data_IF_810549248649
#
_entry.id   IF_810549248649
#
_cell.length_a   1.000
_cell.length_b   1.000
_cell.length_c   1.000
_cell.angle_alpha   90.00
_cell.angle_beta   90.00
_cell.angle_gamma   90.00
#
_symmetry.space_group_name_H-M   'P 1'
#
loop_
_entity.id
_entity.type
_entity.pdbx_description
1 polymer ?
#
# COMPACT_ATOMS: atom_id res chain seq x y z
N UNK A 1 -55.11 -0.47 55.31
CA UNK A 1 -53.73 0.41 55.08
C UNK A 1 -52.76 -0.36 54.59
N UNK A 2 -52.56 -0.23 53.39
CA UNK A 2 -51.93 -1.21 52.38
C UNK A 2 -50.86 -0.45 52.04
N UNK A 3 -49.19 -0.77 52.09
CA UNK A 3 -48.24 0.22 51.80
C UNK A 3 -47.81 -0.60 50.65
N UNK A 4 -47.47 0.10 49.62
CA UNK A 4 -46.76 0.36 48.01
C UNK A 4 -45.53 0.27 48.13
N UNK A 5 -44.85 -1.08 48.19
CA UNK A 5 -43.17 -0.63 48.03
C UNK A 5 -42.99 -0.59 46.37
N UNK A 6 -42.71 -0.09 45.75
CA UNK A 6 -41.66 0.54 44.75
C UNK A 6 -40.36 -0.17 44.49
N UNK A 7 -40.05 -1.48 43.82
CA UNK A 7 -38.89 -1.05 43.75
C UNK A 7 -38.54 -0.19 42.22
N UNK A 8 -37.68 0.14 42.20
CA UNK A 8 -36.71 0.86 40.78
C UNK A 8 -35.48 -0.30 40.25
N UNK A 9 -35.66 -0.48 39.22
CA UNK A 9 -34.80 -0.98 38.64
C UNK A 9 -34.31 -0.23 38.30
N UNK A 10 -32.98 -0.33 38.14
CA UNK A 10 -31.61 0.60 37.73
C UNK A 10 -30.48 -0.10 36.82
N UNK A 11 -31.26 0.35 35.63
CA UNK A 11 -30.39 0.10 34.15
C UNK A 11 -28.45 0.46 34.74
N UNK A 12 -28.09 -0.39 34.92
CA UNK A 12 -26.58 -0.72 34.02
C UNK A 12 -26.00 0.03 33.42
N UNK A 13 -26.00 1.26 32.58
CA UNK A 13 -25.27 1.07 31.37
C UNK A 13 -24.23 0.87 31.30
N UNK A 14 -23.50 0.26 30.91
CA UNK A 14 -21.82 -0.40 30.81
C UNK A 14 -21.01 0.27 29.97
N UNK A 15 -20.65 1.65 30.16
CA UNK A 15 -19.72 2.29 29.17
C UNK A 15 -18.86 2.07 29.09
N UNK A 16 -18.17 1.56 27.94
CA UNK A 16 -17.25 0.86 27.31
C UNK A 16 -16.13 2.07 27.31
N UNK A 17 -14.76 1.76 27.99
CA UNK A 17 -13.89 2.92 27.61
C UNK A 17 -13.50 3.18 26.16
N UNK A 18 -13.36 4.42 25.81
CA UNK A 18 -12.99 4.82 24.83
C UNK A 18 -11.56 4.28 24.22
N UNK A 19 -11.37 3.86 22.92
CA UNK A 19 -10.00 3.12 22.74
C UNK A 19 -9.40 4.74 22.82
N UNK A 20 -8.35 4.17 23.14
CA UNK A 20 -6.86 5.09 23.26
C UNK A 20 -6.76 5.65 21.86
N UNK A 21 -6.64 6.59 21.56
CA UNK A 21 -6.22 7.83 20.79
C UNK A 21 -4.91 7.54 20.44
N UNK A 22 -4.78 7.16 18.98
CA UNK A 22 -3.14 7.11 18.65
C UNK A 22 -2.48 8.34 18.69
N UNK A 23 -1.53 8.90 19.57
CA UNK A 23 -1.17 9.94 19.88
C UNK A 23 -0.40 10.39 18.69
N UNK A 24 -0.74 11.24 17.48
CA UNK A 24 0.39 11.80 16.30
C UNK A 24 1.84 13.01 17.10
N UNK A 25 2.81 11.45 17.33
CA UNK A 25 3.75 12.16 17.80
C UNK A 25 4.54 13.01 16.69
N UNK A 26 4.56 13.84 17.00
CA UNK A 26 5.26 15.35 16.26
C UNK A 26 6.66 14.82 16.34
N UNK A 27 7.07 14.24 14.66
CA UNK A 27 8.11 14.14 14.29
C UNK A 27 8.38 14.38 13.24
N UNK A 28 7.60 15.29 12.46
CA UNK A 28 7.03 15.48 10.99
C UNK A 28 8.08 16.21 10.00
N UNK A 29 9.43 16.23 10.64
CA UNK A 29 10.33 17.00 9.81
C UNK A 29 11.38 16.55 8.68
N UNK A 30 11.53 15.39 8.76
CA UNK A 30 12.25 14.64 7.83
C UNK A 30 11.46 13.22 7.05
N UNK A 31 11.38 13.09 5.87
CA UNK A 31 10.95 12.40 4.91
C UNK A 31 11.35 10.73 5.16
N UNK A 32 10.07 9.80 5.62
CA UNK A 32 10.75 8.44 5.99
C UNK A 32 11.71 7.84 4.93
N UNK A 33 12.75 7.33 5.18
CA UNK A 33 14.00 7.27 4.16
C UNK A 33 12.84 6.50 2.78
N UNK A 34 11.78 5.03 2.79
CA UNK A 34 10.70 4.56 1.93
C UNK A 34 10.55 5.47 1.08
N UNK A 35 10.21 6.40 1.70
CA UNK A 35 9.73 7.33 0.55
C UNK A 35 11.13 8.38 0.02
N UNK A 36 11.88 8.98 0.54
CA UNK A 36 13.13 9.49 -0.39
C UNK A 36 13.44 8.96 -1.36
N UNK A 37 12.65 8.40 -2.54
CA UNK A 37 12.72 8.30 -3.53
C UNK A 37 12.08 8.56 -4.86
N UNK A 38 12.84 8.89 -6.39
CA UNK A 38 11.76 9.57 -7.16
C UNK A 38 11.12 8.49 -8.17
N UNK A 39 10.02 8.49 -8.95
CA UNK A 39 9.99 7.45 -9.44
C UNK A 39 9.33 8.10 -10.95
N UNK A 40 8.84 6.81 -11.72
CA UNK A 40 7.88 7.64 -13.22
C UNK A 40 6.64 7.13 -13.13
N UNK A 41 5.60 7.90 -13.45
CA UNK A 41 4.27 7.06 -13.07
C UNK A 41 4.07 6.57 -14.37
N UNK A 42 3.45 5.85 -14.78
CA UNK A 42 2.77 5.26 -16.75
C UNK A 42 2.60 6.42 -17.50
N UNK A 43 2.01 7.20 -17.11
CA UNK A 43 2.59 8.40 -18.07
C UNK A 43 3.77 9.13 -18.06
N UNK A 44 4.90 8.88 -17.56
CA UNK A 44 6.37 9.03 -17.71
C UNK A 44 6.75 10.19 -16.75
N UNK A 45 5.35 11.01 -16.41
CA UNK A 45 6.07 12.19 -15.34
C UNK A 45 6.61 11.39 -13.82
N UNK A 46 6.92 12.61 -13.50
CA UNK A 46 7.89 12.44 -12.08
C UNK A 46 6.71 12.23 -11.31
N UNK A 47 7.09 10.93 -10.02
CA UNK A 47 6.40 10.75 -8.73
C UNK A 47 7.52 10.88 -7.93
N UNK A 48 7.76 11.94 -6.88
CA UNK A 48 8.32 11.95 -5.69
C UNK A 48 7.19 11.38 -4.29
N UNK A 49 7.84 10.41 -4.02
CA UNK A 49 7.26 9.31 -3.42
C UNK A 49 6.84 10.28 -1.85
N UNK A 50 7.89 10.87 -1.65
CA UNK A 50 7.27 12.39 -0.19
C UNK A 50 6.10 12.94 0.06
N UNK A 51 5.49 12.49 -1.34
CA UNK A 51 3.72 13.28 -1.08
C UNK A 51 2.91 12.22 -0.76
N UNK A 52 3.63 11.21 -0.34
CA UNK A 52 3.00 10.06 0.24
C UNK A 52 3.13 10.11 2.04
N UNK A 53 4.06 11.35 2.60
CA UNK A 53 4.22 11.12 3.88
C UNK A 53 2.77 11.03 4.52
N UNK A 54 2.97 10.78 5.72
CA UNK A 54 1.84 10.40 7.04
C UNK A 54 0.68 9.70 6.69
N UNK A 55 1.44 8.75 5.23
CA UNK A 55 0.27 7.68 5.18
C UNK A 55 0.17 6.24 4.89
N UNK A 56 -0.47 5.21 5.04
CA UNK A 56 0.23 3.78 4.68
C UNK A 56 0.10 3.65 3.63
N UNK A 57 1.04 3.21 3.23
CA UNK A 57 1.55 3.38 1.43
C UNK A 57 1.72 1.18 1.61
N UNK A 58 1.57 0.60 0.61
CA UNK A 58 1.44 -0.65 0.28
C UNK A 58 2.09 -0.41 -1.23
N UNK A 59 3.41 -1.11 -1.23
CA UNK A 59 3.97 -1.21 -2.33
C UNK A 59 3.92 -2.42 -3.12
N UNK A 60 3.69 -2.90 -4.21
CA UNK A 60 3.32 -3.97 -5.00
C UNK A 60 3.85 -4.32 -6.38
N UNK A 61 4.45 -4.91 -6.42
CA UNK A 61 5.01 -5.30 -7.83
C UNK A 61 4.46 -6.31 -8.65
N UNK A 62 3.98 -6.08 -9.99
CA UNK A 62 2.83 -6.55 -10.76
C UNK A 62 2.87 -6.63 -11.98
N UNK A 63 2.08 -7.60 -12.84
CA UNK A 63 2.35 -8.20 -13.95
C UNK A 63 1.04 -8.32 -14.56
N UNK A 64 0.79 -8.38 -16.00
CA UNK A 64 -0.60 -8.14 -16.55
C UNK A 64 -0.82 -9.49 -16.79
N UNK A 65 0.13 -10.56 -17.44
CA UNK A 65 0.12 -11.80 -17.52
C UNK A 65 0.23 -13.08 -16.44
N UNK A 66 -0.03 -12.84 -15.46
CA UNK A 66 0.50 -13.53 -14.48
C UNK A 66 -0.74 -14.72 -14.00
N UNK A 67 -0.44 -15.44 -13.19
CA UNK A 67 -1.41 -16.39 -12.56
C UNK A 67 -2.31 -15.36 -11.37
N UNK A 68 -1.01 -15.00 -10.51
CA UNK A 68 -1.66 -13.69 -9.57
C UNK A 68 -2.00 -12.30 -10.19
N UNK A 69 -2.50 -11.91 -11.63
CA UNK A 69 -3.40 -10.71 -12.09
C UNK A 69 -4.55 -10.58 -11.31
N UNK A 70 -5.25 -11.64 -11.15
CA UNK A 70 -6.58 -11.26 -10.49
C UNK A 70 -6.79 -10.63 -9.14
N UNK A 71 -5.36 -11.01 -8.52
CA UNK A 71 -5.37 -9.82 -7.04
C UNK A 71 -5.78 -8.20 -6.90
N UNK A 72 -5.44 -7.47 -8.69
CA UNK A 72 -6.01 -6.31 -8.98
C UNK A 72 -7.23 -5.99 -7.89
N UNK A 73 -7.98 -7.28 -8.78
CA UNK A 73 -9.64 -6.76 -7.99
C UNK A 73 -9.30 -6.53 -6.49
N UNK A 74 -8.78 -7.69 -5.77
CA UNK A 74 -8.51 -6.91 -4.30
C UNK A 74 -7.89 -5.97 -3.91
N UNK A 75 -6.84 -5.38 -4.80
CA UNK A 75 -6.41 -4.16 -4.75
C UNK A 75 -7.16 -3.06 -4.73
N UNK A 76 -7.85 -3.18 -6.00
CA UNK A 76 -8.57 -1.77 -5.95
C UNK A 76 -9.52 -1.76 -4.66
N UNK A 77 -10.16 -3.10 -4.36
CA UNK A 77 -11.22 -3.10 -3.63
C UNK A 77 -10.37 -2.43 -2.61
N UNK A 78 -9.78 -2.99 -2.00
CA UNK A 78 -8.66 -2.19 -0.91
C UNK A 78 -8.60 -0.36 -0.45
N UNK A 79 -8.04 -0.17 -2.04
CA UNK A 79 -8.28 1.40 -2.53
C UNK A 79 -9.34 1.92 -2.41
N UNK A 80 -10.65 1.66 -2.77
CA UNK A 80 -11.63 2.16 -2.79
C UNK A 80 -12.49 2.24 -1.16
N UNK A 81 -12.23 1.58 -0.24
CA UNK A 81 -12.58 1.27 1.08
C UNK A 81 -11.34 2.20 2.11
N UNK A 82 -10.48 2.42 1.60
CA UNK A 82 -8.99 2.76 2.93
C UNK A 82 -8.68 3.85 2.48
N UNK A 83 -8.80 4.30 0.89
CA UNK A 83 -7.81 5.70 0.77
C UNK A 83 -8.27 6.91 1.51
N UNK A 84 -9.32 7.19 1.43
CA UNK A 84 -9.84 8.23 2.52
C UNK A 84 -9.31 8.03 3.87
N UNK A 85 -9.19 6.70 4.33
CA UNK A 85 -8.59 7.25 5.32
C UNK A 85 -7.11 6.78 5.72
N UNK A 86 -6.61 7.31 4.45
CA UNK A 86 -5.21 7.29 4.37
C UNK A 86 -3.90 6.16 3.78
N UNK A 87 -4.91 5.23 3.34
CA UNK A 87 -3.91 4.39 2.49
C UNK A 87 -3.52 4.55 1.03
N UNK A 88 -2.36 4.35 0.58
CA UNK A 88 -2.38 4.57 -0.74
C UNK A 88 -1.57 3.32 -1.36
N UNK A 89 -1.77 2.79 -2.50
CA UNK A 89 -0.92 1.66 -3.26
C UNK A 89 0.02 2.29 -4.42
N UNK A 90 0.62 1.71 -4.31
CA UNK A 90 1.87 2.18 -5.18
C UNK A 90 2.41 0.39 -6.30
N UNK A 91 1.52 0.63 -7.27
CA UNK A 91 1.45 -0.70 -8.63
C UNK A 91 2.89 0.15 -9.18
N UNK A 92 4.12 -1.52 -9.06
CA UNK A 92 4.79 -1.36 -9.64
C UNK A 92 5.31 -2.06 -10.86
N UNK A 93 4.61 -2.08 -12.36
CA UNK A 93 4.89 -3.28 -13.19
C UNK A 93 5.75 -3.74 -13.04
N UNK A 94 6.55 -4.98 -13.14
CA UNK A 94 7.83 -5.45 -13.51
C UNK A 94 8.03 -7.01 -14.57
N UNK A 95 8.96 -6.66 -15.50
CA UNK A 95 8.70 -8.18 -16.44
C UNK A 95 10.08 -9.09 -15.85
N UNK A 96 10.50 -9.31 -14.67
CA UNK A 96 11.51 -9.74 -14.55
C UNK A 96 11.55 -11.34 -14.07
N UNK A 97 9.48 -11.58 -13.53
CA UNK A 97 9.07 -12.62 -13.55
C UNK A 97 8.68 -13.73 -14.46
N UNK A 98 9.21 -14.40 -15.55
CA UNK A 98 8.60 -15.40 -16.24
C UNK A 98 8.23 -13.99 -17.57
N UNK A 99 8.84 -13.21 -17.91
CA UNK A 99 8.14 -12.26 -18.59
C UNK A 99 6.90 -11.56 -18.85
N UNK A 100 6.28 -11.88 -17.34
CA UNK A 100 4.70 -11.71 -17.57
C UNK A 100 4.45 -10.14 -17.98
N UNK A 101 5.10 -9.33 -18.12
CA UNK A 101 4.56 -7.42 -18.38
C UNK A 101 5.38 -7.36 -19.27
N UNK A 102 4.56 -7.98 -20.53
CA UNK A 102 5.38 -7.32 -21.96
C UNK A 102 5.37 -6.07 -22.13
N UNK A 103 4.17 -5.45 -22.05
CA UNK A 103 3.45 -4.58 -22.82
C UNK A 103 4.25 -3.05 -22.40
N UNK A 104 4.23 -1.85 -23.29
CA UNK A 104 4.50 -0.68 -22.99
C UNK A 104 4.01 -0.06 -21.31
N UNK A 105 4.27 1.10 -20.95
CA UNK A 105 3.76 1.75 -20.00
C UNK A 105 2.30 1.97 -20.20
N UNK A 106 1.43 2.45 -21.84
CA UNK A 106 0.31 2.76 -21.88
C UNK A 106 -0.33 2.10 -21.78
N UNK A 107 0.39 0.85 -22.73
CA UNK A 107 -0.63 -0.97 -22.65
C UNK A 107 -0.47 -1.14 -21.06
N UNK A 108 -0.01 -1.37 -20.40
CA UNK A 108 0.21 -1.36 -19.01
C UNK A 108 -1.28 -0.90 -18.63
N UNK A 109 -0.96 0.76 -18.69
CA UNK A 109 -2.44 1.40 -18.33
C UNK A 109 -3.64 1.03 -18.67
N UNK A 110 -3.64 1.16 -20.18
CA UNK A 110 -5.21 0.67 -20.70
C UNK A 110 -5.82 -0.77 -20.12
N UNK A 111 -4.80 -1.75 -19.73
CA UNK A 111 -4.77 -2.88 -19.40
C UNK A 111 -5.70 -2.98 -17.92
N UNK A 112 -4.97 -2.09 -17.17
CA UNK A 112 -5.48 -2.36 -15.67
C UNK A 112 -7.01 -1.26 -15.69
N UNK A 113 -7.07 -0.33 -16.27
CA UNK A 113 -8.04 0.56 -16.07
C UNK A 113 -9.34 -0.53 -17.05
N UNK A 114 -8.87 -1.34 -17.97
CA UNK A 114 -10.27 -1.66 -19.02
C UNK A 114 -10.71 -3.00 -18.06
N UNK A 115 -9.94 -3.79 -17.45
CA UNK A 115 -9.76 -5.27 -17.14
C UNK A 115 -10.38 -5.02 -15.61
N UNK A 116 -9.62 -3.85 -14.25
CA UNK A 116 -9.72 -4.27 -13.32
C UNK A 116 -10.03 -2.48 -12.59
N UNK A 117 -10.31 -1.59 -13.58
CA UNK A 117 -10.83 -0.62 -13.28
C UNK A 117 -9.90 0.04 -11.95
N UNK A 118 -8.65 -0.18 -12.51
CA UNK A 118 -7.00 0.47 -11.13
C UNK A 118 -7.31 2.05 -11.59
N UNK A 119 -7.34 2.15 -10.02
CA UNK A 119 -7.69 3.71 -9.75
C UNK A 119 -6.54 4.22 -8.81
N UNK A 120 -5.75 3.07 -8.17
CA UNK A 120 -4.43 3.83 -7.04
C UNK A 120 -3.35 4.03 -8.09
N UNK A 121 -2.29 4.55 -7.52
CA UNK A 121 -1.17 4.96 -8.40
C UNK A 121 -0.32 3.89 -9.02
N UNK A 122 -0.02 3.72 -10.13
CA UNK A 122 1.13 3.12 -10.96
C UNK A 122 2.12 3.88 -11.42
N UNK A 123 3.44 3.13 -11.05
CA UNK A 123 4.24 3.22 -11.72
C UNK A 123 5.10 3.09 -12.95
N UNK A 124 6.10 3.50 -13.35
CA UNK A 124 6.45 3.02 -14.80
C UNK A 124 6.87 1.45 -14.77
N UNK A 125 7.22 0.56 -16.00
CA UNK A 125 7.57 -0.61 -16.04
C UNK A 125 9.65 -0.77 -15.26
N UNK A 126 9.75 -1.15 -14.46
CA UNK A 126 11.23 -1.36 -13.98
C UNK A 126 11.53 -2.29 -13.50
N UNK A 127 12.78 -2.66 -13.45
CA UNK A 127 13.59 -4.12 -12.82
C UNK A 127 13.34 -3.57 -11.43
N UNK A 128 12.74 -4.70 -10.59
CA UNK A 128 12.72 -4.93 -8.78
C UNK A 128 13.35 -6.38 -8.87
N UNK A 129 14.28 -7.13 -9.20
CA UNK A 129 15.30 -7.87 -9.24
C UNK A 129 16.43 -7.70 -10.10
N UNK A 130 17.58 -8.79 -9.48
CA UNK A 130 18.49 -8.57 -10.04
C UNK A 130 19.41 -7.28 -9.67
N UNK A 131 20.74 -7.11 -10.35
CA UNK A 131 21.53 -5.87 -10.26
C UNK A 131 21.27 -4.63 -10.80
N UNK A 132 20.33 -4.95 -11.57
CA UNK A 132 19.48 -3.56 -12.61
C UNK A 132 18.68 -2.97 -11.71
N UNK A 133 17.80 -3.81 -10.73
CA UNK A 133 17.28 -3.43 -9.46
C UNK A 133 16.93 -2.12 -9.23
N UNK A 134 15.87 -1.25 -9.29
CA UNK A 134 15.58 0.85 -8.93
C UNK A 134 16.09 0.45 -7.39
N UNK A 135 16.32 1.73 -7.35
CA UNK A 135 16.88 2.25 -5.96
C UNK A 135 15.93 2.19 -5.02
N UNK A 136 14.88 2.19 -5.16
CA UNK A 136 13.40 1.93 -4.13
C UNK A 136 13.37 0.30 -3.80
N UNK A 137 13.81 -0.23 -4.70
CA UNK A 137 13.11 -2.09 -4.37
C UNK A 137 15.45 -2.13 -3.65
N UNK A 138 15.94 -1.97 -4.29
CA UNK A 138 17.15 -2.09 -3.38
C UNK A 138 17.41 -1.75 -1.80
N UNK A 139 16.73 -0.69 -1.66
CA UNK A 139 16.30 -0.22 -0.03
C UNK A 139 14.97 -1.29 0.53
N UNK A 140 14.17 -1.34 -0.21
CA UNK A 140 12.85 -2.74 0.31
C UNK A 140 13.63 -4.25 0.64
N UNK A 141 14.71 -4.65 -0.70
CA UNK A 141 15.21 -6.36 -0.11
C UNK A 141 16.25 -6.09 0.33
N UNK A 142 16.76 -4.96 1.17
CA UNK A 142 18.12 -4.94 2.10
C UNK A 142 17.92 -5.31 3.28
N UNK A 143 18.90 -5.89 3.59
CA UNK A 143 19.20 -6.50 5.21
C UNK A 143 19.48 -5.06 6.12
N UNK A 144 19.54 -4.04 5.62
CA UNK A 144 20.30 -2.66 6.31
C UNK A 144 18.71 -2.33 6.73
N UNK A 145 17.87 -2.10 5.71
CA UNK A 145 16.56 -1.53 5.60
C UNK A 145 15.65 -2.43 6.94
N UNK A 146 15.43 -3.91 6.61
CA UNK A 146 14.61 -4.99 7.17
C UNK A 146 15.34 -6.13 7.39
N UNK A 147 16.67 -6.38 8.34
CA UNK A 147 16.89 -7.80 8.49
C UNK A 147 15.95 -9.06 8.31
N UNK A 148 14.47 -8.83 8.89
CA UNK A 148 13.97 -9.71 9.08
C UNK A 148 12.73 -10.49 8.01
N UNK A 149 13.03 -9.21 7.26
CA UNK A 149 12.15 -9.44 5.92
C UNK A 149 13.18 -9.09 4.53
N UNK A 150 14.16 -8.56 4.48
CA UNK A 150 15.49 -8.92 3.73
C UNK A 150 15.36 -9.95 2.70
N UNK A 151 15.77 -9.98 1.70
CA UNK A 151 15.95 -10.80 0.47
C UNK A 151 15.52 -10.67 -1.07
N UNK A 152 15.89 -11.62 -1.95
CA UNK A 152 15.28 -11.35 -3.46
C UNK A 152 14.06 -11.45 -3.26
N UNK A 153 12.87 -10.70 -3.98
CA UNK A 153 11.74 -11.03 -4.41
C UNK A 153 11.78 -12.40 -5.57
N UNK A 154 10.41 -13.04 -4.53
CA UNK A 154 10.76 -14.33 -5.05
C UNK A 154 9.72 -14.29 -6.69
N UNK A 155 8.50 -13.72 -6.49
CA UNK A 155 7.42 -13.59 -7.65
C UNK A 155 6.79 -12.32 -7.52
N UNK A 156 6.06 -12.50 -8.80
CA UNK A 156 4.93 -10.80 -9.01
C UNK A 156 4.20 -11.13 -7.55
N UNK A 157 3.30 -10.28 -7.21
CA UNK A 157 2.46 -9.52 -6.47
C UNK A 157 3.23 -9.67 -4.93
N UNK A 158 4.36 -9.42 -4.99
CA UNK A 158 4.99 -9.29 -3.35
C UNK A 158 4.91 -8.29 -3.22
N UNK A 159 4.72 -7.92 -1.79
CA UNK A 159 3.85 -6.59 -0.96
C UNK A 159 4.85 -6.18 0.05
N UNK A 160 5.13 -4.94 0.32
CA UNK A 160 5.72 -4.57 0.93
C UNK A 160 4.55 -3.21 1.17
N UNK A 161 4.30 -3.59 2.55
CA UNK A 161 3.12 -2.54 3.51
C UNK A 161 4.19 -1.47 4.57
N UNK A 162 4.42 0.14 4.33
CA UNK A 162 5.35 0.56 5.20
C UNK A 162 4.15 2.05 6.03
N UNK A 163 4.20 2.13 7.14
CA UNK A 163 3.71 3.13 7.97
C UNK A 163 5.14 4.41 7.30
N UNK A 164 4.28 5.60 6.64
CA UNK A 164 5.08 6.42 6.29
C UNK A 164 4.47 7.87 7.42
N UNK A 165 5.23 7.54 8.56
CA UNK A 165 4.74 8.81 9.61
C UNK A 165 6.22 9.48 9.89
#
# INVERSE_FOLDING_TARGET
>A
MRTLVAVLAGALVSSAPPAPAVAKEKGADKVPAVLNFKMKGLDGKEVDLSRYQGKVVLIVNVASQCGYTPQYKGLQALHDKFAKDGLVILGVPSNDFGKQEPGSNEEIAAFCEKNYGVKFDMLSKVPVKGDDKVPLYEYLTSKETDPRFAGPIKWNFTKFLTVAC
#
